data_IF_232095836074
#
_entry.id   IF_232095836074
#
_cell.length_a   1.000
_cell.length_b   1.000
_cell.length_c   1.000
_cell.angle_alpha   90.00
_cell.angle_beta   90.00
_cell.angle_gamma   90.00
#
_symmetry.space_group_name_H-M   'P 1'
#
loop_
_entity.id
_entity.type
_entity.pdbx_description
1 polymer ?
#
# COMPACT_ATOMS: atom_id res chain seq x y z
N UNK A 1 -13.04 34.30 -4.93
CA UNK A 1 -12.99 32.53 -5.26
C UNK A 1 -11.69 32.04 -5.32
N UNK A 2 -11.31 32.60 -6.26
CA UNK A 2 -9.78 31.84 -6.04
C UNK A 2 -9.11 30.77 -4.87
N UNK A 3 -9.08 31.59 -3.58
CA UNK A 3 -8.83 31.21 -2.39
C UNK A 3 -10.45 30.46 -1.63
N UNK A 4 -11.02 30.68 -1.95
CA UNK A 4 -12.05 29.15 -2.02
C UNK A 4 -11.94 28.17 -2.34
N UNK A 5 -11.42 28.20 -3.31
CA UNK A 5 -10.97 26.87 -4.40
C UNK A 5 -10.37 26.30 -3.98
N UNK A 6 -8.83 27.16 -3.92
CA UNK A 6 -7.73 26.72 -3.07
C UNK A 6 -7.75 26.00 -1.80
N UNK A 7 -8.76 26.32 -0.79
CA UNK A 7 -8.89 26.21 0.58
C UNK A 7 -10.04 24.15 0.29
N UNK A 8 -10.73 24.74 -0.40
CA UNK A 8 -11.41 23.42 -0.88
C UNK A 8 -11.09 22.41 -1.44
N UNK A 9 -9.78 22.32 -2.64
CA UNK A 9 -8.78 21.49 -2.97
C UNK A 9 -7.87 21.19 -2.08
N UNK A 10 -7.23 21.54 -1.19
CA UNK A 10 -6.80 21.39 -0.04
C UNK A 10 -7.01 20.29 0.64
N UNK A 11 -8.42 21.18 1.65
CA UNK A 11 -9.08 20.41 2.56
C UNK A 11 -10.00 19.08 1.91
N UNK A 12 -10.14 18.90 0.28
CA UNK A 12 -10.51 17.35 -0.09
C UNK A 12 -8.97 16.63 -0.10
N UNK A 13 -7.95 17.26 -0.62
CA UNK A 13 -7.07 16.17 -0.46
C UNK A 13 -6.15 16.00 1.30
N UNK A 14 -6.90 16.64 1.78
CA UNK A 14 -6.58 15.97 3.50
C UNK A 14 -7.09 15.10 3.85
N UNK A 15 -8.87 15.51 3.68
CA UNK A 15 -9.80 14.55 3.95
C UNK A 15 -9.16 12.93 3.11
N UNK A 16 -9.25 13.08 1.57
CA UNK A 16 -8.87 11.98 0.47
C UNK A 16 -7.41 10.65 1.60
N UNK A 17 -6.91 11.83 1.70
CA UNK A 17 -5.24 11.25 1.87
C UNK A 17 -5.34 10.79 3.65
N UNK A 18 -6.11 10.98 4.63
CA UNK A 18 -5.99 10.90 5.65
C UNK A 18 -6.76 9.38 5.85
N UNK A 19 -7.83 9.44 5.37
CA UNK A 19 -8.96 8.36 4.89
C UNK A 19 -8.15 7.33 4.47
N UNK A 20 -8.04 7.68 2.90
CA UNK A 20 -6.92 6.62 3.03
C UNK A 20 -5.58 5.51 3.33
N UNK A 21 -5.05 6.35 4.02
CA UNK A 21 -3.87 6.11 4.86
C UNK A 21 -4.33 5.04 6.01
N UNK A 22 -5.45 5.73 6.82
CA UNK A 22 -5.85 5.01 8.17
C UNK A 22 -6.25 3.58 7.21
N UNK A 23 -7.13 3.24 6.04
CA UNK A 23 -7.40 2.08 5.10
C UNK A 23 -6.08 1.60 4.64
N UNK A 24 -5.21 2.04 4.24
CA UNK A 24 -3.55 1.22 4.15
C UNK A 24 -3.01 0.82 4.84
N UNK A 25 -3.09 1.53 6.52
CA UNK A 25 -2.08 1.04 7.48
C UNK A 25 -2.62 -0.49 7.75
N UNK A 26 -4.23 -0.65 7.79
CA UNK A 26 -4.17 -2.24 7.72
C UNK A 26 -3.93 -2.91 6.69
N UNK A 27 -3.21 -2.82 5.61
CA UNK A 27 -3.06 -3.84 5.03
C UNK A 27 -1.50 -4.06 5.21
N UNK A 28 -1.02 -2.75 5.46
CA UNK A 28 0.45 -3.04 6.17
C UNK A 28 1.09 -3.73 7.18
N UNK A 29 -0.01 -3.63 8.03
CA UNK A 29 0.02 -4.34 9.51
C UNK A 29 -0.43 -5.99 9.07
N UNK A 30 -1.36 -6.43 8.07
CA UNK A 30 -1.38 -7.52 7.74
C UNK A 30 0.13 -8.28 6.82
N UNK A 31 0.52 -7.66 5.92
CA UNK A 31 1.64 -7.99 5.56
C UNK A 31 3.02 -8.07 6.06
N UNK A 32 2.96 -7.66 7.20
CA UNK A 32 3.70 -7.62 8.01
C UNK A 32 3.43 -8.67 8.92
N UNK A 33 2.51 -9.21 9.46
CA UNK A 33 1.84 -9.99 9.93
C UNK A 33 2.41 -11.24 9.17
N UNK A 34 2.28 -11.78 7.98
CA UNK A 34 2.39 -12.54 7.24
C UNK A 34 4.09 -12.52 7.20
N UNK A 35 4.62 -11.48 6.94
CA UNK A 35 6.51 -11.33 7.05
C UNK A 35 6.89 -12.06 8.06
N UNK A 36 6.34 -12.12 9.05
CA UNK A 36 6.69 -12.53 10.56
C UNK A 36 6.66 -13.88 10.52
N UNK A 37 5.44 -14.12 10.36
CA UNK A 37 5.11 -15.91 9.73
C UNK A 37 5.70 -16.86 8.95
N UNK A 38 5.83 -16.22 7.63
CA UNK A 38 7.21 -16.41 6.82
C UNK A 38 8.35 -16.81 7.23
N UNK A 39 9.27 -15.46 8.40
CA UNK A 39 10.18 -15.48 9.12
C UNK A 39 10.59 -16.60 9.93
N UNK A 40 9.49 -16.94 11.24
CA UNK A 40 9.43 -17.42 11.84
C UNK A 40 9.72 -19.03 11.50
N UNK A 41 9.36 -19.36 10.69
CA UNK A 41 9.36 -20.62 9.96
C UNK A 41 10.67 -20.65 9.11
N UNK A 42 11.15 -20.29 8.64
CA UNK A 42 12.59 -20.34 8.09
C UNK A 42 13.57 -20.08 9.26
N UNK A 43 13.30 -19.50 10.84
CA UNK A 43 14.02 -19.98 11.61
C UNK A 43 14.36 -20.85 11.99
N UNK A 44 12.58 -21.69 12.31
CA UNK A 44 12.76 -22.98 12.89
C UNK A 44 12.94 -24.04 11.98
N UNK A 45 13.40 -23.70 11.09
CA UNK A 45 13.37 -25.03 9.93
C UNK A 45 15.37 -25.03 9.80
N UNK A 46 15.67 -23.76 10.34
CA UNK A 46 17.20 -23.50 10.67
C UNK A 46 18.00 -24.08 11.81
N UNK A 47 16.78 -23.49 12.70
CA UNK A 47 17.29 -24.09 13.99
C UNK A 47 17.08 -25.97 14.10
N UNK A 48 16.12 -25.97 13.41
CA UNK A 48 15.78 -27.36 13.81
C UNK A 48 16.69 -28.83 12.12
N UNK A 49 17.55 -27.84 11.83
CA UNK A 49 18.47 -28.30 10.35
C UNK A 49 18.77 -29.87 10.62
N UNK A 50 18.85 -30.49 11.71
CA UNK A 50 19.48 -31.91 11.87
C UNK A 50 18.35 -32.49 11.57
N UNK A 51 17.28 -32.50 12.30
CA UNK A 51 16.08 -33.05 12.43
C UNK A 51 15.43 -33.10 10.66
N UNK A 52 15.26 -31.74 9.78
CA UNK A 52 14.72 -32.02 8.86
C UNK A 52 15.74 -32.10 7.67
N UNK A 53 17.13 -32.49 7.86
CA UNK A 53 18.30 -33.74 7.28
C UNK A 53 18.49 -35.61 7.70
N UNK A 54 18.17 -35.41 8.62
CA UNK A 54 17.85 -36.91 9.28
C UNK A 54 16.76 -37.89 8.75
N UNK A 55 15.79 -36.81 8.58
CA UNK A 55 14.59 -37.51 8.29
C UNK A 55 14.55 -36.95 6.97
N UNK A 56 15.08 -36.21 5.69
CA UNK A 56 14.93 -36.14 4.36
C UNK A 56 13.91 -35.19 4.15
N UNK A 57 13.65 -34.83 4.77
CA UNK A 57 12.08 -33.76 5.06
C UNK A 57 11.94 -32.30 3.98
N UNK A 58 13.32 -32.21 3.86
CA UNK A 58 14.16 -30.70 2.85
C UNK A 58 12.63 -30.21 2.07
N UNK A 59 12.52 -30.69 1.20
CA UNK A 59 11.73 -30.81 0.44
C UNK A 59 9.94 -30.41 1.14
N UNK A 60 9.39 -30.67 2.20
CA UNK A 60 8.39 -30.88 2.83
C UNK A 60 8.74 -29.01 3.66
N UNK A 61 9.50 -29.08 4.05
CA UNK A 61 9.76 -27.73 4.64
C UNK A 61 10.21 -26.36 3.58
N UNK A 62 10.19 -26.62 2.43
CA UNK A 62 10.44 -25.81 1.65
C UNK A 62 9.15 -25.35 0.82
N UNK A 63 8.16 -26.57 0.83
CA UNK A 63 6.92 -26.55 0.24
C UNK A 63 6.29 -25.65 1.20
N UNK A 64 6.13 -25.57 2.87
CA UNK A 64 5.54 -25.09 3.66
C UNK A 64 6.10 -23.61 3.93
N UNK A 65 7.41 -23.64 3.40
CA UNK A 65 8.07 -22.27 3.57
C UNK A 65 7.52 -21.39 2.19
N UNK A 66 7.61 -22.02 1.07
CA UNK A 66 6.40 -21.21 -0.40
C UNK A 66 5.07 -20.87 0.39
N UNK A 67 4.31 -21.88 1.16
CA UNK A 67 2.62 -21.16 1.53
C UNK A 67 2.65 -20.05 2.35
N UNK A 68 3.94 -20.11 3.16
CA UNK A 68 3.58 -18.36 4.12
C UNK A 68 4.15 -17.89 3.42
N UNK A 69 5.75 -17.85 1.83
CA UNK A 69 5.57 -16.66 1.08
C UNK A 69 5.05 -16.16 0.14
N UNK A 70 4.21 -17.27 -0.20
CA UNK A 70 3.01 -16.68 -1.00
C UNK A 70 1.79 -16.16 -0.65
N UNK A 71 1.94 -15.98 0.65
CA UNK A 71 0.61 -15.07 1.30
C UNK A 71 0.98 -13.82 1.71
N UNK A 72 2.52 -13.53 2.30
CA UNK A 72 3.06 -12.76 1.82
C UNK A 72 3.52 -11.97 0.65
N UNK A 73 3.52 -12.16 -0.26
CA UNK A 73 3.44 -11.79 -1.53
C UNK A 73 2.18 -11.26 -2.11
N UNK A 74 0.60 -11.87 -1.91
CA UNK A 74 -0.69 -11.76 -1.91
C UNK A 74 -0.85 -9.88 -0.91
N UNK A 75 -0.14 -10.53 0.52
CA UNK A 75 -0.33 -8.82 1.21
C UNK A 75 0.46 -8.11 0.58
N UNK A 76 1.41 -8.14 0.70
CA UNK A 76 2.25 -7.38 -0.44
C UNK A 76 1.71 -6.67 -1.52
N UNK A 77 1.42 -7.13 -2.37
CA UNK A 77 0.31 -6.56 -3.69
C UNK A 77 0.16 -5.79 -3.29
N UNK A 78 -1.21 -6.22 -2.28
CA UNK A 78 -2.28 -5.22 -2.06
C UNK A 78 -1.70 -4.16 -1.38
N UNK A 79 -0.33 -3.82 -0.32
CA UNK A 79 -0.26 -2.95 -0.08
C UNK A 79 0.69 -1.74 -1.21
N UNK A 80 1.42 -2.56 -2.42
CA UNK A 80 1.57 -1.89 -3.13
C UNK A 80 0.80 -1.32 -4.19
N UNK A 81 -0.59 -1.85 -4.65
CA UNK A 81 -1.37 -1.57 -5.35
C UNK A 81 -2.53 -0.38 -5.12
N UNK A 82 -2.39 -0.12 -3.12
CA UNK A 82 -2.94 0.72 -2.55
C UNK A 82 -2.00 2.06 -2.60
N UNK A 83 -0.59 1.59 -2.71
CA UNK A 83 -0.08 3.13 -2.69
C UNK A 83 -0.40 3.60 -3.74
N UNK A 84 -0.38 2.92 -5.21
CA UNK A 84 -0.62 3.07 -6.35
C UNK A 84 -1.82 4.06 -6.99
N UNK A 85 -2.97 3.44 -6.16
CA UNK A 85 -4.41 4.12 -6.06
C UNK A 85 -4.26 5.93 -5.18
N UNK A 86 -3.49 5.75 -4.20
CA UNK A 86 -3.24 6.64 -3.68
C UNK A 86 -2.94 7.81 -4.05
N UNK A 87 -1.55 7.68 -4.96
CA UNK A 87 -0.88 8.48 -5.87
C UNK A 87 -1.77 9.32 -6.75
N UNK A 88 -2.53 7.92 -7.36
CA UNK A 88 -3.40 8.44 -8.30
C UNK A 88 -4.18 9.23 -7.93
N UNK A 89 -4.88 8.90 -6.79
CA UNK A 89 -6.54 10.15 -6.48
C UNK A 89 -5.94 11.42 -6.33
N UNK A 90 -4.70 11.27 -5.63
CA UNK A 90 -4.01 12.14 -4.91
C UNK A 90 -3.81 13.74 -6.39
N UNK A 91 -3.18 12.69 -7.20
CA UNK A 91 -3.17 13.33 -8.86
C UNK A 91 -4.64 13.73 -9.46
N UNK A 92 -5.21 13.24 -9.22
CA UNK A 92 -6.68 13.49 -10.29
C UNK A 92 -6.87 14.92 -9.26
N UNK A 93 -7.38 14.42 -7.72
CA UNK A 93 -7.79 15.96 -6.98
C UNK A 93 -7.17 16.67 -7.48
N UNK A 94 -5.56 16.93 -7.53
CA UNK A 94 -4.59 18.49 -8.32
C UNK A 94 -4.87 18.47 -9.39
N UNK A 95 -5.44 17.96 -9.97
CA UNK A 95 -5.58 17.70 -11.81
C UNK A 95 -6.72 18.76 -11.86
N UNK A 96 -7.75 18.44 -11.69
CA UNK A 96 -9.09 19.08 -11.14
C UNK A 96 -9.06 19.97 -10.91
N UNK A 97 -8.96 20.49 -9.39
CA UNK A 97 -8.30 21.76 -9.11
C UNK A 97 -8.42 22.98 -9.69
N UNK A 98 -6.52 22.10 -10.17
CA UNK A 98 -5.45 23.41 -11.27
C UNK A 98 -6.62 23.66 -12.26
N UNK A 99 -7.21 23.06 -12.92
CA UNK A 99 -7.88 22.74 -13.99
C UNK A 99 -9.52 23.75 -13.82
N UNK A 100 -9.67 24.10 -12.89
CA UNK A 100 -10.85 24.99 -12.19
C UNK A 100 -10.32 25.86 -11.89
N UNK A 101 -9.19 26.20 -11.24
CA UNK A 101 -8.39 27.64 -11.38
C UNK A 101 -8.22 28.49 -12.42
N UNK A 102 -7.57 27.21 -13.55
CA UNK A 102 -7.27 27.94 -14.90
C UNK A 102 -8.90 28.15 -15.73
N UNK A 103 -9.35 27.65 -15.59
CA UNK A 103 -10.78 28.46 -16.03
C UNK A 103 -11.42 29.64 -15.37
N UNK A 104 -11.31 29.93 -13.98
CA UNK A 104 -11.59 31.17 -13.60
C UNK A 104 -10.79 31.76 -14.24
N UNK A 105 -9.42 31.83 -13.93
CA UNK A 105 -8.67 33.09 -14.42
C UNK A 105 -8.81 33.08 -16.07
N UNK A 106 -9.16 32.24 -16.69
CA UNK A 106 -9.80 32.87 -18.53
C UNK A 106 -10.58 33.57 -18.55
N UNK A 107 -11.48 33.13 -17.52
CA UNK A 107 -12.85 33.94 -17.80
C UNK A 107 -12.23 34.93 -16.80
N UNK A 108 -12.08 35.49 -16.04
CA UNK A 108 -11.18 36.79 -15.61
C UNK A 108 -10.50 37.76 -16.71
N UNK A 109 -9.70 37.35 -16.72
CA UNK A 109 -8.82 37.78 -17.87
C UNK A 109 -9.58 38.18 -19.62
N UNK A 110 -11.01 37.52 -19.52
CA UNK A 110 -11.40 37.78 -21.10
C UNK A 110 -12.74 38.78 -20.78
N UNK A 111 -13.08 38.92 -19.43
CA UNK A 111 -14.26 39.87 -19.27
C UNK A 111 -13.73 41.32 -18.49
#
# INVERSE_FOLDING_TARGET
>A
EFGVLSFASIASYAAFTLSLTQWRTKFRVQMNKADNAAGNRAVDSLINYETVKYFSNEKYEGEQYDKYLQKYETASLKTQTSLALLNWGQNAIFSVALASIMMLATKEIVA
#
